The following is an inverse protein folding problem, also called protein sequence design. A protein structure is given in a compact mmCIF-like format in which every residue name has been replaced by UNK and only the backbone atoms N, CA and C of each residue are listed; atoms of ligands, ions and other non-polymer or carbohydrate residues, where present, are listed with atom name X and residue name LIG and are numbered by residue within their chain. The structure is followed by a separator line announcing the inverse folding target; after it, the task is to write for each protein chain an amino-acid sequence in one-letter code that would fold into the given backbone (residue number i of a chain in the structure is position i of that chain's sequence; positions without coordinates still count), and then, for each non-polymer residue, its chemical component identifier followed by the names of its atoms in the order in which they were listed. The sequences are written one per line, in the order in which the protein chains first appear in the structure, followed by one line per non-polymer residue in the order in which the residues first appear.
data_IF_252568591578
#
_entry.id   IF_252568591578
#
_cell.length_a   1.000
_cell.length_b   1.000
_cell.length_c   1.000
_cell.angle_alpha   90.00
_cell.angle_beta   90.00
_cell.angle_gamma   90.00
#
_symmetry.space_group_name_H-M   'P 1'
#
loop_
_entity.id
_entity.type
_entity.pdbx_description
1 polymer ?
#
# COMPACT_ATOMS: atom_id res chain seq x y z
N UNK A 1 10.15 45.08 -17.13
CA UNK A 1 9.08 45.11 -17.11
C UNK A 1 9.27 43.37 -16.94
N UNK A 2 8.93 42.92 -15.82
CA UNK A 2 9.58 41.18 -15.55
C UNK A 2 8.45 40.42 -15.59
N UNK A 3 7.61 39.38 -16.64
CA UNK A 3 6.74 38.76 -16.65
C UNK A 3 6.10 37.83 -15.73
N UNK A 4 5.13 37.68 -14.79
CA UNK A 4 4.55 37.12 -13.88
C UNK A 4 5.08 35.79 -13.84
N UNK A 5 4.83 35.38 -12.21
CA UNK A 5 5.63 34.25 -12.35
C UNK A 5 4.97 32.97 -12.46
N UNK A 6 3.79 33.35 -12.92
CA UNK A 6 3.07 32.11 -13.72
C UNK A 6 3.06 31.84 -15.15
N UNK A 7 3.51 32.81 -15.68
CA UNK A 7 3.77 32.72 -17.28
C UNK A 7 5.36 31.89 -17.18
N UNK A 8 5.80 31.96 -16.57
CA UNK A 8 7.23 31.80 -16.06
C UNK A 8 6.87 30.19 -16.28
N UNK A 9 6.29 29.82 -15.28
CA UNK A 9 5.81 28.41 -14.48
C UNK A 9 5.27 27.48 -16.09
N UNK A 10 4.54 28.03 -16.52
CA UNK A 10 3.65 27.53 -18.12
C UNK A 10 4.35 27.58 -18.95
N UNK A 11 5.54 28.40 -19.11
CA UNK A 11 6.13 28.59 -20.40
C UNK A 11 7.44 27.40 -19.71
N UNK A 12 7.97 27.13 -18.54
CA UNK A 12 8.54 25.79 -18.30
C UNK A 12 7.66 24.49 -18.02
N UNK A 13 7.04 24.53 -17.72
CA UNK A 13 6.15 22.89 -18.40
C UNK A 13 5.95 22.51 -19.50
N UNK A 14 5.46 23.79 -20.11
CA UNK A 14 5.43 23.62 -22.03
C UNK A 14 7.21 22.66 -22.76
N UNK A 15 7.87 23.54 -22.14
CA UNK A 15 9.13 22.85 -22.67
C UNK A 15 9.83 21.75 -22.17
N UNK A 16 9.08 21.11 -20.66
CA UNK A 16 9.36 20.05 -20.21
C UNK A 16 8.43 19.16 -20.99
N UNK A 17 7.25 19.40 -21.14
CA UNK A 17 6.41 18.66 -22.00
C UNK A 17 6.63 18.08 -23.56
N UNK A 18 6.89 19.90 -23.83
CA UNK A 18 7.67 19.39 -25.39
C UNK A 18 9.14 18.42 -25.87
N UNK A 19 10.15 18.64 -24.66
CA UNK A 19 10.91 17.82 -24.84
C UNK A 19 11.30 16.18 -24.60
N UNK A 20 9.86 16.25 -23.66
CA UNK A 20 10.07 14.53 -22.79
C UNK A 20 8.30 14.25 -23.37
N UNK A 21 8.18 14.23 -24.53
CA UNK A 21 6.52 13.78 -25.37
C UNK A 21 6.96 12.49 -25.46
N UNK A 22 5.91 11.23 -25.33
CA UNK A 22 5.70 10.13 -25.73
C UNK A 22 6.30 9.64 -26.73
N UNK A 23 7.27 8.82 -26.88
CA UNK A 23 7.53 7.93 -28.62
C UNK A 23 6.28 7.84 -29.00
N UNK A 24 6.79 8.29 -29.95
CA UNK A 24 5.25 7.85 -31.07
C UNK A 24 5.62 6.09 -31.67
N UNK A 25 6.46 5.72 -31.52
CA UNK A 25 6.66 4.39 -31.54
C UNK A 25 6.10 3.41 -30.39
N UNK A 26 6.44 4.09 -29.37
CA UNK A 26 5.14 3.46 -27.96
C UNK A 26 3.92 3.71 -28.43
N UNK A 27 3.33 5.09 -29.02
CA UNK A 27 1.60 5.08 -29.15
C UNK A 27 1.52 4.36 -30.51
N UNK A 28 2.55 4.11 -31.17
CA UNK A 28 1.51 3.14 -32.47
C UNK A 28 1.91 1.52 -31.46
N UNK A 29 2.68 0.94 -30.74
CA UNK A 29 2.42 -0.27 -30.10
C UNK A 29 1.09 -0.57 -29.44
N UNK A 30 1.10 0.78 -28.46
CA UNK A 30 -0.05 0.73 -27.65
C UNK A 30 -1.39 0.71 -28.35
N UNK A 31 -1.60 1.30 -29.74
CA UNK A 31 -2.77 1.10 -30.75
C UNK A 31 -3.11 -0.21 -31.13
N UNK A 32 -1.63 -1.24 -31.31
CA UNK A 32 -1.69 -2.14 -32.42
C UNK A 32 -1.74 -3.11 -31.01
N UNK A 33 -1.76 -2.75 -29.40
CA UNK A 33 -2.33 -4.04 -28.48
C UNK A 33 -3.94 -4.01 -28.34
N UNK A 34 -4.46 -2.65 -28.77
CA UNK A 34 -5.83 -2.51 -28.42
C UNK A 34 -6.60 -2.95 -29.35
N UNK A 35 -6.08 -3.30 -30.26
CA UNK A 35 -7.03 -4.30 -31.76
C UNK A 35 -6.47 -5.23 -32.49
N UNK A 36 -6.73 -6.37 -31.96
CA UNK A 36 -6.14 -7.46 -32.25
C UNK A 36 -7.39 -8.27 -33.58
N UNK A 37 -6.46 -7.95 -35.02
CA UNK A 37 -7.56 -8.28 -35.79
C UNK A 37 -8.04 -9.49 -35.58
N UNK A 38 -9.71 -9.75 -35.47
CA UNK A 38 -9.95 -10.73 -35.69
C UNK A 38 -10.15 -12.00 -36.52
N UNK A 39 -9.02 -12.91 -36.95
CA UNK A 39 -9.84 -13.87 -38.13
C UNK A 39 -10.19 -15.04 -37.77
N UNK A 40 -11.75 -15.45 -38.24
CA UNK A 40 -12.29 -16.74 -38.12
C UNK A 40 -11.71 -18.00 -39.37
N UNK A 41 -11.43 -18.99 -38.74
CA UNK A 41 -11.24 -19.73 -39.37
C UNK A 41 -11.83 -21.39 -38.65
N UNK A 42 -12.21 -21.89 -39.81
CA UNK A 42 -13.50 -23.15 -38.94
C UNK A 42 -13.24 -24.29 -39.33
N UNK A 43 -13.52 -25.15 -38.15
CA UNK A 43 -13.57 -26.97 -38.43
C UNK A 43 -12.90 -27.49 -37.60
N UNK A 44 -12.79 -28.70 -37.16
CA UNK A 44 -13.94 -29.72 -36.70
C UNK A 44 -14.63 -30.13 -35.47
N UNK A 45 -15.74 -30.22 -35.64
CA UNK A 45 -16.39 -29.95 -34.29
C UNK A 45 -16.79 -31.17 -33.04
N UNK A 46 -16.05 -32.29 -33.63
CA UNK A 46 -15.99 -33.30 -32.21
C UNK A 46 -14.64 -33.51 -31.54
N UNK A 47 -13.92 -32.98 -32.22
CA UNK A 47 -12.33 -32.82 -30.88
C UNK A 47 -12.65 -31.26 -30.30
N UNK A 48 -13.06 -30.63 -30.37
CA UNK A 48 -13.53 -29.27 -29.88
C UNK A 48 -14.30 -29.64 -29.01
N UNK A 49 -15.56 -30.48 -28.85
CA UNK A 49 -16.49 -30.91 -27.65
C UNK A 49 -15.58 -31.87 -26.38
N UNK A 50 -14.98 -32.10 -26.86
CA UNK A 50 -13.51 -32.82 -25.83
C UNK A 50 -12.80 -32.13 -25.02
N UNK A 51 -12.23 -31.21 -25.87
CA UNK A 51 -11.18 -30.31 -25.59
C UNK A 51 -12.42 -29.24 -24.94
N UNK A 52 -13.27 -28.47 -25.57
CA UNK A 52 -14.04 -27.76 -24.56
C UNK A 52 -14.65 -27.97 -23.70
N UNK A 53 -14.55 -29.55 -22.98
CA UNK A 53 -15.31 -29.89 -21.45
C UNK A 53 -13.70 -29.81 -20.33
N UNK A 54 -12.74 -30.32 -21.30
CA UNK A 54 -11.81 -30.01 -20.64
C UNK A 54 -11.27 -28.61 -20.47
N UNK A 55 -11.58 -27.68 -21.03
CA UNK A 55 -10.88 -26.39 -21.36
C UNK A 55 -11.87 -25.92 -20.45
N UNK A 56 -13.61 -26.18 -19.95
CA UNK A 56 -14.50 -25.72 -18.92
C UNK A 56 -14.02 -26.06 -17.57
N UNK A 57 -13.51 -27.45 -17.57
CA UNK A 57 -13.23 -28.08 -16.39
C UNK A 57 -12.11 -26.88 -15.92
N UNK A 58 -11.11 -26.42 -16.83
CA UNK A 58 -9.76 -25.64 -15.85
C UNK A 58 -9.89 -24.46 -15.96
N UNK A 59 -10.95 -23.92 -16.74
CA UNK A 59 -11.11 -22.45 -16.32
C UNK A 59 -12.49 -22.21 -14.89
N UNK A 60 -12.77 -23.52 -14.81
CA UNK A 60 -13.72 -23.15 -13.70
C UNK A 60 -13.00 -23.77 -12.37
N UNK A 61 -11.81 -24.26 -12.45
CA UNK A 61 -10.83 -24.63 -11.73
C UNK A 61 -9.27 -23.59 -10.95
N UNK A 62 -9.46 -22.50 -12.48
CA UNK A 62 -8.53 -21.42 -12.05
C UNK A 62 -9.60 -20.48 -12.09
N UNK A 63 -11.29 -20.26 -12.42
CA UNK A 63 -11.53 -19.12 -11.12
C UNK A 63 -12.14 -19.95 -10.23
N UNK A 64 -12.14 -20.90 -9.77
CA UNK A 64 -12.23 -21.71 -8.10
C UNK A 64 -10.66 -20.90 -7.58
N UNK A 65 -9.93 -21.11 -8.37
CA UNK A 65 -8.44 -20.93 -7.70
C UNK A 65 -7.97 -19.34 -7.23
N UNK A 66 -8.26 -18.55 -8.52
CA UNK A 66 -8.67 -17.03 -8.21
C UNK A 66 -9.71 -16.40 -6.83
N UNK A 67 -10.93 -16.80 -6.91
CA UNK A 67 -11.68 -16.74 -6.13
C UNK A 67 -11.47 -17.16 -4.45
N UNK A 68 -10.77 -18.65 -4.49
CA UNK A 68 -10.09 -18.95 -3.07
C UNK A 68 -8.91 -18.26 -3.02
N UNK A 69 -8.10 -17.73 -3.99
CA UNK A 69 -6.86 -16.77 -3.74
C UNK A 69 -7.87 -15.41 -3.10
N UNK A 70 -9.01 -15.08 -3.74
CA UNK A 70 -9.65 -13.94 -3.25
C UNK A 70 -9.13 -13.35 -1.75
N UNK A 71 -8.88 -14.65 -0.38
CA UNK A 71 -8.74 -13.77 0.35
C UNK A 71 -7.06 -13.00 0.97
N UNK A 72 -6.60 -12.84 -0.19
CA UNK A 72 -5.34 -11.84 -0.06
C UNK A 72 -5.47 -10.30 -0.05
N UNK A 73 -6.23 -9.86 -0.25
CA UNK A 73 -7.25 -8.65 -0.37
C UNK A 73 -6.77 -7.64 0.94
N UNK A 74 -7.26 -8.17 2.19
CA UNK A 74 -7.34 -7.55 3.27
C UNK A 74 -6.03 -7.62 4.02
N UNK A 75 -5.24 -8.60 3.70
CA UNK A 75 -3.55 -8.71 4.08
C UNK A 75 -2.70 -7.78 3.65
N UNK A 76 -2.60 -7.62 2.07
CA UNK A 76 -1.96 -6.91 1.41
C UNK A 76 -2.48 -5.46 1.33
N UNK A 77 -3.72 -5.07 1.70
CA UNK A 77 -4.14 -3.66 2.03
C UNK A 77 -3.53 -3.56 3.53
N UNK A 78 -3.72 -4.15 4.13
CA UNK A 78 -2.89 -3.89 5.82
C UNK A 78 -1.35 -3.88 6.04
N UNK A 79 -0.53 -4.92 5.07
CA UNK A 79 0.77 -4.14 4.81
C UNK A 79 1.17 -3.23 3.98
N UNK A 80 0.15 -2.63 3.14
CA UNK A 80 0.12 -0.89 2.55
C UNK A 80 -0.25 0.03 3.47
N UNK A 81 -0.82 0.14 4.60
CA UNK A 81 -1.65 0.96 5.50
C UNK A 81 -0.12 1.16 6.28
N UNK A 82 0.17 -0.47 7.10
CA UNK A 82 1.57 -0.44 7.92
C UNK A 82 3.02 0.25 7.24
N UNK A 83 3.34 -0.43 5.92
CA UNK A 83 3.92 0.41 5.26
C UNK A 83 4.18 2.06 4.94
N UNK A 84 2.67 2.70 4.98
CA UNK A 84 3.28 3.51 4.99
C UNK A 84 3.21 4.95 6.00
N UNK A 85 2.23 4.09 7.13
CA UNK A 85 2.52 4.28 8.95
C UNK A 85 3.55 4.34 9.24
N UNK A 86 4.32 3.13 9.19
CA UNK A 86 5.72 3.18 9.22
C UNK A 86 6.98 3.97 9.04
N UNK A 87 6.64 4.27 7.43
CA UNK A 87 6.99 5.48 7.03
C UNK A 87 7.40 6.84 6.94
N UNK A 88 5.75 7.00 7.11
CA UNK A 88 5.72 8.35 8.15
C UNK A 88 6.18 9.01 9.86
N UNK A 89 6.15 7.97 10.12
CA UNK A 89 6.59 7.22 11.50
C UNK A 89 8.21 7.93 12.10
N UNK A 90 8.96 6.90 10.61
CA UNK A 90 10.09 7.33 10.36
C UNK A 90 10.71 8.82 9.89
N UNK A 91 10.09 9.09 9.32
CA UNK A 91 10.35 10.72 8.57
C UNK A 91 10.42 11.57 9.37
N UNK A 92 9.87 11.73 10.67
CA UNK A 92 9.76 12.66 12.16
C UNK A 92 9.94 13.72 11.35
N UNK A 93 8.93 14.58 10.65
CA UNK A 93 8.20 15.64 10.19
C UNK A 93 8.20 16.75 10.91
N UNK A 94 8.23 17.63 11.68
CA UNK A 94 8.35 19.02 12.49
C UNK A 94 6.71 18.36 12.58
N UNK A 95 5.91 19.09 13.88
CA UNK A 95 4.62 19.41 14.18
C UNK A 95 4.32 20.76 13.34
N UNK A 96 3.21 20.40 13.18
CA UNK A 96 2.34 21.89 12.96
C UNK A 96 1.46 22.72 13.97
N UNK A 97 1.59 21.83 14.90
CA UNK A 97 1.08 22.35 15.78
C UNK A 97 1.69 21.76 17.52
N UNK A 98 2.13 22.35 18.39
CA UNK A 98 2.73 21.51 19.54
C UNK A 98 1.87 22.09 20.86
N UNK A 99 2.12 21.41 21.84
CA UNK A 99 1.37 22.06 23.19
C UNK A 99 -0.29 21.79 23.29
N UNK A 100 -0.79 21.65 22.06
CA UNK A 100 -2.41 21.51 21.67
C UNK A 100 -2.95 20.02 22.52
N UNK A 101 -3.73 20.05 23.22
CA UNK A 101 -5.05 19.10 23.64
C UNK A 101 -5.91 18.39 22.45
N UNK A 102 -5.97 17.53 22.64
CA UNK A 102 -6.68 16.51 22.15
C UNK A 102 -7.91 17.19 21.29
N UNK A 103 -8.58 17.99 22.06
CA UNK A 103 -9.94 18.85 22.31
C UNK A 103 -10.05 20.11 21.75
N UNK A 104 -8.66 20.72 21.26
CA UNK A 104 -7.93 21.81 20.48
C UNK A 104 -7.83 21.51 18.94
N UNK A 105 -7.47 20.11 18.81
CA UNK A 105 -7.72 19.61 17.17
C UNK A 105 -8.73 19.82 16.34
N UNK A 106 -9.76 19.88 16.54
CA UNK A 106 -10.95 20.03 16.12
C UNK A 106 -11.22 21.49 15.17
N UNK A 107 -10.46 22.55 15.99
CA UNK A 107 -10.68 23.62 15.25
C UNK A 107 -9.42 24.15 14.41
N UNK A 108 -7.97 23.06 14.96
CA UNK A 108 -6.41 23.51 14.51
C UNK A 108 -6.92 22.43 13.16
N UNK A 109 -7.32 21.55 12.78
CA UNK A 109 -7.43 20.45 11.78
C UNK A 109 -8.38 20.79 10.93
N UNK A 110 -8.92 21.80 10.20
CA UNK A 110 -10.70 21.84 9.72
C UNK A 110 -10.35 21.57 8.10
N UNK A 111 -9.56 20.44 7.83
CA UNK A 111 -9.37 20.21 6.82
C UNK A 111 -9.65 18.90 7.04
N UNK A 112 -10.22 18.42 8.16
CA UNK A 112 -10.77 16.66 8.56
C UNK A 112 -11.99 17.18 8.26
N UNK A 113 -12.73 16.15 7.54
CA UNK A 113 -14.15 16.48 7.77
C UNK A 113 -14.44 15.22 8.87
N UNK A 114 -13.67 14.77 9.81
CA UNK A 114 -13.81 14.12 11.19
C UNK A 114 -13.32 15.03 11.94
N UNK A 115 -13.85 14.70 13.42
CA UNK A 115 -13.05 15.16 14.79
C UNK A 115 -11.89 14.19 15.40
N UNK A 116 -10.62 14.66 14.98
CA UNK A 116 -9.69 13.59 15.68
C UNK A 116 -10.10 13.83 17.38
N UNK A 117 -10.09 12.52 17.98
CA UNK A 117 -10.36 12.18 19.40
C UNK A 117 -9.09 11.19 19.68
N UNK A 118 -8.85 11.06 21.27
CA UNK A 118 -8.14 10.43 22.31
C UNK A 118 -8.78 9.08 22.21
N UNK A 119 -7.85 7.97 21.52
CA UNK A 119 -8.44 6.60 21.49
C UNK A 119 -8.64 6.03 22.72
N UNK A 120 -9.62 5.46 23.38
CA UNK A 120 -10.03 4.30 24.52
C UNK A 120 -8.71 3.33 24.69
N UNK A 121 -8.35 2.75 23.34
CA UNK A 121 -7.06 1.91 23.71
C UNK A 121 -5.71 2.35 23.79
N UNK A 122 -5.88 3.56 24.54
CA UNK A 122 -4.56 4.38 25.37
C UNK A 122 -5.07 4.98 26.68
N UNK A 123 -5.92 4.66 26.90
CA UNK A 123 -6.52 5.29 28.35
C UNK A 123 -5.72 4.56 28.92
N UNK A 124 -4.95 5.04 30.16
CA UNK A 124 -4.23 4.63 31.28
C UNK A 124 -2.52 4.27 30.97
N UNK A 125 -2.62 4.74 29.44
CA UNK A 125 -1.12 4.33 29.12
C UNK A 125 -0.03 5.26 29.00
N UNK A 126 -0.20 6.69 30.18
CA UNK A 126 0.28 7.53 30.48
C UNK A 126 1.04 8.31 29.19
N UNK A 127 0.40 8.13 27.74
CA UNK A 127 0.61 8.77 26.81
C UNK A 127 0.21 10.26 27.06
N UNK A 128 0.65 11.39 26.27
CA UNK A 128 0.39 12.56 26.25
C UNK A 128 0.75 12.78 24.76
N UNK A 129 -0.31 13.83 24.21
CA UNK A 129 0.21 14.62 22.95
C UNK A 129 0.92 15.77 23.22
N UNK A 130 1.69 15.62 22.11
CA UNK A 130 3.22 16.46 21.92
C UNK A 130 3.19 17.37 20.64
N UNK A 131 2.21 17.01 19.64
CA UNK A 131 2.30 17.65 18.56
C UNK A 131 1.31 16.62 17.89
N UNK A 132 0.78 17.55 16.73
CA UNK A 132 -0.04 17.57 15.44
C UNK A 132 0.29 17.97 14.52
N UNK A 133 -0.05 17.33 12.91
CA UNK A 133 -0.17 17.82 11.77
C UNK A 133 -0.81 16.83 10.99
N UNK A 134 -1.40 17.48 9.58
CA UNK A 134 -1.84 16.64 8.36
C UNK A 134 -0.87 15.62 7.93
N UNK A 135 -1.15 14.42 7.41
CA UNK A 135 -0.62 13.46 6.55
C UNK A 135 -2.04 12.79 5.70
N UNK A 136 -1.27 11.77 5.13
CA UNK A 136 -2.19 11.41 4.52
C UNK A 136 -1.70 9.82 4.16
N UNK A 137 -3.05 8.92 4.77
CA UNK A 137 -3.37 6.98 4.64
C UNK A 137 -4.37 6.74 3.47
N UNK A 138 -3.62 6.40 2.50
CA UNK A 138 -4.46 5.81 1.08
C UNK A 138 -4.98 6.62 0.61
N UNK A 139 -4.65 7.42 0.48
CA UNK A 139 -4.20 8.96 0.00
C UNK A 139 -5.49 9.47 0.44
N UNK A 140 -5.82 9.49 1.33
CA UNK A 140 -6.56 10.24 2.04
C UNK A 140 -6.63 11.75 3.32
N UNK A 141 -6.64 12.10 3.55
CA UNK A 141 -6.64 13.31 4.43
C UNK A 141 -6.42 12.44 6.13
N UNK A 142 -5.37 12.54 6.87
CA UNK A 142 -5.09 11.76 8.18
C UNK A 142 -4.37 12.98 9.16
N UNK A 143 -5.08 12.65 10.27
CA UNK A 143 -4.12 13.55 11.47
C UNK A 143 -3.20 12.40 12.14
N UNK A 144 -1.65 13.00 11.95
CA UNK A 144 -0.92 12.49 12.39
C UNK A 144 -0.45 13.07 13.87
N UNK A 145 -0.81 12.44 15.02
CA UNK A 145 -0.24 13.05 16.56
C UNK A 145 1.06 12.29 16.78
N UNK A 146 1.77 13.09 17.47
CA UNK A 146 2.98 12.74 18.37
C UNK A 146 2.67 12.27 19.64
N UNK A 147 3.06 11.65 20.58
CA UNK A 147 2.63 11.01 21.83
C UNK A 147 4.07 11.02 21.86
N UNK A 148 4.13 11.53 23.54
CA UNK A 148 5.21 10.84 24.41
C UNK A 148 4.44 10.41 25.58
N UNK A 149 5.60 9.58 26.78
CA UNK A 149 5.38 9.86 27.94
C UNK A 149 6.40 9.68 28.68
N UNK A 150 6.25 10.12 29.99
CA UNK A 150 6.89 10.26 31.12
C UNK A 150 8.13 9.43 31.56
N UNK A 151 8.03 8.28 31.13
CA UNK A 151 9.86 7.54 30.81
C UNK A 151 10.12 7.50 29.29
N UNK A 152 10.31 8.52 28.74
CA UNK A 152 10.47 8.70 27.51
C UNK A 152 10.34 7.96 26.19
N UNK A 153 9.00 6.91 26.62
CA UNK A 153 8.82 6.20 25.52
C UNK A 153 7.82 7.41 24.48
N UNK A 154 8.30 7.46 22.61
CA UNK A 154 7.57 8.21 21.73
C UNK A 154 6.81 7.16 20.81
N UNK A 155 5.90 7.47 20.49
CA UNK A 155 4.72 6.85 19.39
C UNK A 155 4.45 8.19 18.59
N UNK A 156 3.84 7.35 17.26
CA UNK A 156 2.80 8.46 16.50
C UNK A 156 2.07 8.05 16.58
N UNK A 157 0.41 8.14 16.61
CA UNK A 157 -0.94 8.05 16.41
C UNK A 157 -1.28 8.84 15.20
N UNK A 158 -1.70 7.78 14.63
CA UNK A 158 -2.45 7.81 13.13
C UNK A 158 -4.09 8.00 13.20
N UNK A 159 -4.69 8.86 13.15
CA UNK A 159 -6.18 8.40 12.98
C UNK A 159 -6.43 9.42 11.10
N UNK A 160 -8.19 8.31 11.13
CA UNK A 160 -8.20 8.73 9.71
C UNK A 160 -10.09 8.19 9.71
N UNK A 161 -10.74 8.43 8.73
CA UNK A 161 -12.04 8.42 9.00
C UNK A 161 -12.35 6.80 8.15
N UNK A 162 -13.01 5.79 8.99
CA UNK A 162 -13.11 4.69 8.39
C UNK A 162 -14.26 4.85 7.14
N UNK A 163 -13.54 4.28 5.85
CA UNK A 163 -14.09 4.21 4.76
C UNK A 163 -14.01 3.24 4.07
N UNK A 164 -15.04 2.96 2.98
CA UNK A 164 -15.16 1.60 2.28
C UNK A 164 -13.75 1.44 1.66
N UNK A 165 -12.53 2.05 1.57
CA UNK A 165 -11.34 2.14 0.85
C UNK A 165 -10.77 1.19 1.86
N UNK A 166 -10.80 1.46 3.10
CA UNK A 166 -10.32 0.67 4.29
C UNK A 166 -11.21 -0.43 5.03
N UNK A 167 -12.79 -0.83 4.78
CA UNK A 167 -13.43 -1.82 4.86
C UNK A 167 -12.68 -3.10 5.49
N UNK A 168 -11.65 -3.48 4.22
CA UNK A 168 -11.17 -4.98 4.61
C UNK A 168 -10.11 -5.07 5.00
N UNK A 169 -9.38 -3.72 6.02
CA UNK A 169 -8.41 -3.43 6.42
C UNK A 169 -8.64 -4.16 8.06
N UNK A 170 -7.81 -5.38 8.18
CA UNK A 170 -7.96 -6.04 9.74
C UNK A 170 -7.07 -5.08 11.14
N UNK A 171 -7.77 -5.45 11.91
CA UNK A 171 -6.71 -4.86 13.34
C UNK A 171 -6.05 -5.59 13.79
N UNK A 172 -4.72 -5.25 13.63
CA UNK A 172 -3.98 -6.09 14.23
C UNK A 172 -2.83 -5.35 14.22
N UNK A 173 -1.23 -6.32 14.68
CA UNK A 173 0.14 -5.55 14.81
C UNK A 173 1.09 -6.18 13.88
N UNK A 174 1.87 -5.62 13.32
CA UNK A 174 2.60 -5.90 12.22
C UNK A 174 4.41 -4.98 12.77
N UNK A 175 4.91 -5.85 12.40
CA UNK A 175 6.39 -4.90 11.84
C UNK A 175 7.03 -4.56 10.74
N UNK A 176 7.44 -3.51 10.41
CA UNK A 176 7.93 -3.00 9.48
C UNK A 176 9.39 -2.09 9.80
N UNK A 177 10.07 -2.74 9.15
CA UNK A 177 11.62 -2.25 9.23
C UNK A 177 12.04 -1.13 10.43
N UNK A 178 11.52 -2.28 11.79
CA UNK A 178 11.76 -1.70 13.18
C UNK A 178 10.68 -0.88 13.33
N UNK A 179 9.69 -0.59 12.86
CA UNK A 179 8.35 -0.33 13.47
C UNK A 179 7.72 -0.98 13.66
N UNK A 180 7.12 -1.07 15.01
CA UNK A 180 5.36 -1.68 15.11
C UNK A 180 4.66 -0.93 14.86
N UNK A 181 4.21 -1.11 14.02
CA UNK A 181 2.41 -0.69 13.79
C UNK A 181 1.05 -1.71 14.23
N UNK A 182 0.37 -1.09 15.19
CA UNK A 182 -1.00 -1.53 15.54
C UNK A 182 -2.09 -0.64 15.04
N UNK A 183 -2.65 -1.40 14.14
CA UNK A 183 -3.78 -0.95 13.59
C UNK A 183 -5.24 -1.60 14.26
N UNK A 184 -6.23 -0.31 14.72
CA UNK A 184 -7.94 -0.88 15.01
C UNK A 184 -8.51 -0.18 14.73
N UNK A 185 -10.12 -0.12 15.08
CA UNK A 185 -10.78 0.85 14.61
C UNK A 185 -11.97 1.20 15.88
N UNK A 186 -12.18 2.67 16.31
CA UNK A 186 -12.97 2.74 17.41
C UNK A 186 -14.16 4.04 16.99
N UNK A 187 -15.39 4.42 17.21
CA UNK A 187 -16.42 4.92 16.78
C UNK A 187 -15.83 6.09 15.33
N UNK A 188 -16.45 4.94 14.37
CA UNK A 188 -16.17 5.67 12.90
C UNK A 188 -14.63 5.99 12.64
N UNK A 189 -13.82 5.80 13.27
CA UNK A 189 -12.39 6.29 12.76
C UNK A 189 -11.35 4.88 12.57
N UNK A 190 -10.15 4.89 12.23
CA UNK A 190 -9.43 4.14 11.82
C UNK A 190 -8.04 4.61 12.50
N UNK A 191 -7.42 3.96 13.61
CA UNK A 191 -6.40 4.50 14.26
C UNK A 191 -5.36 3.18 13.78
N UNK A 192 -4.03 4.03 13.81
CA UNK A 192 -2.49 3.69 13.22
C UNK A 192 -1.25 3.67 14.79
N UNK A 193 -0.64 3.43 15.44
CA UNK A 193 0.06 3.04 16.24
C UNK A 193 1.12 3.03 16.31
N UNK A 194 2.30 4.03 15.56
CA UNK A 194 3.37 3.31 15.21
C UNK A 194 4.40 3.72 16.43
N UNK A 195 5.40 3.20 16.89
CA UNK A 195 6.62 3.02 18.16
C UNK A 195 7.66 2.04 17.48
N UNK A 196 9.08 2.47 18.14
CA UNK A 196 9.82 0.96 18.26
C UNK A 196 9.04 0.06 18.50
N UNK A 197 9.70 -1.54 18.19
CA UNK A 197 9.16 -2.74 18.88
C UNK A 197 9.22 -2.94 20.19
N UNK A 198 8.37 -3.49 20.66
CA UNK A 198 8.72 -3.43 22.63
C UNK A 198 10.13 -4.13 22.40
N UNK A 199 10.87 -3.86 23.83
CA UNK A 199 12.23 -4.81 23.93
C UNK A 199 11.83 -5.89 24.07
N UNK A 200 12.74 -6.88 23.08
CA UNK A 200 12.78 -8.36 22.79
C UNK A 200 12.01 -8.35 22.07
N UNK A 201 11.21 -7.88 20.93
CA UNK A 201 10.31 -8.51 19.98
C UNK A 201 11.61 -8.57 18.78
N UNK A 202 11.94 -9.48 18.02
CA UNK A 202 12.93 -9.93 17.07
C UNK A 202 13.00 -9.24 16.17
N UNK A 203 14.16 -8.50 15.54
CA UNK A 203 13.72 -7.23 14.32
C UNK A 203 13.22 -8.69 13.24
N UNK A 204 12.29 -7.74 12.28
CA UNK A 204 11.71 -8.97 10.84
C UNK A 204 13.03 -9.36 10.44
N UNK A 205 13.22 -10.42 10.22
CA UNK A 205 14.46 -10.92 9.46
C UNK A 205 14.11 -10.09 7.67
N UNK A 206 15.48 -10.11 7.44
CA UNK A 206 15.79 -9.22 6.45
C UNK A 206 15.57 -9.85 4.76
N UNK A 207 14.35 -8.95 4.49
CA UNK A 207 13.58 -9.70 3.26
C UNK A 207 14.85 -10.15 2.52
N UNK A 208 15.21 -11.77 2.01
CA UNK A 208 16.41 -11.97 1.11
C UNK A 208 15.80 -11.77 -0.57
N UNK A 209 16.30 -11.02 -1.10
CA UNK A 209 15.85 -10.96 -2.29
C UNK A 209 15.54 -11.98 -3.22
N UNK A 210 14.57 -12.37 -3.71
CA UNK A 210 13.96 -13.89 -4.45
C UNK A 210 15.07 -14.22 -5.51
N UNK A 211 15.75 -15.19 -5.03
CA UNK A 211 16.29 -15.56 -6.09
C UNK A 211 15.82 -15.93 -7.05
N UNK A 212 15.64 -15.65 -8.29
CA UNK A 212 15.45 -15.50 -10.09
C UNK A 212 16.16 -17.00 -9.99
N UNK A 213 15.51 -17.83 -10.12
CA UNK A 213 15.22 -19.46 -10.15
C UNK A 213 15.95 -19.21 -12.01
N UNK A 214 16.89 -19.03 -12.61
CA UNK A 214 17.25 -19.28 -13.78
C UNK A 214 16.82 -21.14 -14.01
N UNK A 215 16.87 -21.08 -14.88
CA UNK A 215 16.25 -22.75 -15.51
C UNK A 215 17.18 -23.21 -16.43
N UNK A 216 17.65 -24.33 -15.89
CA UNK A 216 19.02 -25.07 -15.54
C UNK A 216 18.69 -25.96 -16.74
N UNK A 217 18.92 -26.02 -17.61
CA UNK A 217 19.30 -27.28 -19.12
C UNK A 217 19.31 -28.47 -18.29
N UNK A 218 17.80 -29.62 -18.49
CA UNK A 218 17.98 -30.87 -18.98
C UNK A 218 19.28 -31.37 -19.91
N UNK A 219 20.20 -32.41 -19.06
CA UNK A 219 20.79 -33.09 -20.31
C UNK A 219 21.33 -34.50 -19.34
N UNK A 220 20.30 -35.19 -19.92
CA UNK A 220 20.57 -36.65 -20.09
C UNK A 220 22.16 -37.05 -20.27
N UNK A 221 22.54 -38.37 -19.24
CA UNK A 221 23.75 -39.26 -19.07
C UNK A 221 23.16 -40.62 -18.93
N UNK A 222 23.08 -41.23 -19.93
CA UNK A 222 22.61 -42.92 -20.34
C UNK A 222 24.24 -43.54 -20.33
N UNK A 223 24.00 -44.95 -19.86
CA UNK A 223 25.30 -45.72 -20.23
C UNK A 223 26.38 -45.90 -18.89
N UNK A 224 26.39 -46.62 -18.16
CA UNK A 224 26.34 -48.35 -18.53
C UNK A 224 27.25 -49.39 -17.54
N UNK A 225 26.81 -50.56 -16.87
CA UNK A 225 27.44 -51.67 -16.64
C UNK A 225 28.20 -51.94 -17.90
N UNK A 226 30.05 -52.64 -17.64
CA UNK A 226 30.04 -54.12 -16.82
C UNK A 226 30.53 -54.35 -15.77
N UNK A 227 30.89 -54.81 -14.86
CA UNK A 227 31.07 -56.31 -14.92
C UNK A 227 31.05 -56.96 -13.50
#
# INVERSE_FOLDING_TARGET
MTPPAEDLLDAALRRHYAANGPDAAALRRLREAVHPASTPASRPRLRAAWLAVAAALTLTASLAIVLAAGGGGSDALASLVAEEIALNHRKQLAPEWTGVGIGELAERMPKLDFTPRWPAALDGGGWSLTGARYCSIGGRIAAQLRLGRADGRAATLYAFRDADAFAALPAGQRSVDGTSVRVWREGGLVFGLAAAPAPGADPPAPRRPERRVSPGSSRASTAARPD
#
